data_IF_792828975454
#
_entry.id   IF_792828975454
#
_cell.length_a   1.000
_cell.length_b   1.000
_cell.length_c   1.000
_cell.angle_alpha   90.00
_cell.angle_beta   90.00
_cell.angle_gamma   90.00
#
_symmetry.space_group_name_H-M   'P 1'
#
loop_
_entity.id
_entity.type
_entity.pdbx_description
1 polymer ?
#
# COMPACT_ATOMS: atom_id res chain seq x y z
N UNK A 1 2.48 6.81 20.93
CA UNK A 1 2.79 5.85 19.73
C UNK A 1 2.14 4.92 19.65
N UNK A 2 2.05 4.00 18.67
CA UNK A 2 0.62 3.12 18.38
C UNK A 2 0.08 2.34 19.56
N UNK A 3 -1.24 1.95 19.39
CA UNK A 3 -1.74 0.79 20.56
C UNK A 3 -0.92 -0.64 20.29
N UNK A 4 -1.05 -1.22 21.22
CA UNK A 4 -0.49 -2.73 20.93
C UNK A 4 -1.74 -3.55 20.28
N UNK A 5 -2.58 -3.19 20.15
CA UNK A 5 -3.49 -4.32 19.16
C UNK A 5 -3.81 -3.19 17.56
N UNK A 6 -2.76 -2.31 17.27
CA UNK A 6 -3.06 -1.87 16.25
C UNK A 6 -1.59 -2.27 15.60
N UNK A 7 -0.39 -2.21 16.17
CA UNK A 7 0.79 -3.11 16.15
C UNK A 7 1.11 -4.61 15.65
N UNK A 8 -0.14 -5.25 16.09
CA UNK A 8 -0.29 -6.65 16.15
C UNK A 8 -1.23 -6.61 14.27
N UNK A 9 -2.00 -6.05 14.53
CA UNK A 9 -3.00 -5.88 13.16
C UNK A 9 -1.83 -5.63 11.98
N UNK A 10 -0.93 -4.31 12.10
CA UNK A 10 0.25 -4.51 11.16
C UNK A 10 1.54 -5.60 11.08
N UNK A 11 1.57 -5.91 12.15
CA UNK A 11 2.52 -7.28 12.42
C UNK A 11 2.05 -8.86 11.18
N UNK A 12 0.62 -9.11 11.83
CA UNK A 12 0.06 -9.67 10.93
C UNK A 12 -0.52 -9.55 9.12
N UNK A 13 0.20 -8.28 8.53
CA UNK A 13 -0.08 -7.88 7.31
C UNK A 13 0.95 -8.81 5.88
N UNK A 14 0.43 -8.82 4.96
CA UNK A 14 1.66 -9.68 3.98
C UNK A 14 2.73 -8.63 3.70
N UNK A 15 3.28 -8.90 3.28
CA UNK A 15 4.52 -7.73 2.75
C UNK A 15 3.70 -6.82 1.80
N UNK A 16 3.07 -7.49 0.79
CA UNK A 16 2.21 -6.81 -0.53
C UNK A 16 0.85 -5.60 0.48
N UNK A 17 0.27 -5.99 1.71
CA UNK A 17 -0.62 -5.43 2.62
C UNK A 17 -0.06 -4.39 3.40
N UNK A 18 1.74 -4.53 3.93
CA UNK A 18 2.69 -3.69 4.24
C UNK A 18 2.80 -2.48 3.38
N UNK A 19 3.19 -2.85 2.19
CA UNK A 19 3.47 -1.90 1.04
C UNK A 19 2.63 -0.64 0.86
N UNK A 20 0.65 -1.37 0.54
CA UNK A 20 -0.07 -0.50 0.69
C UNK A 20 -0.20 0.03 1.91
N UNK A 21 -0.22 -0.32 2.81
CA UNK A 21 -0.26 0.81 4.29
C UNK A 21 0.57 1.23 4.30
N UNK A 22 1.87 1.80 4.04
CA UNK A 22 2.94 2.32 4.20
C UNK A 22 3.13 3.58 2.58
N UNK A 23 2.24 3.70 1.93
CA UNK A 23 2.01 4.03 1.06
C UNK A 23 0.61 5.22 1.38
N UNK A 24 -0.18 4.62 2.08
CA UNK A 24 -1.53 5.05 2.66
C UNK A 24 -1.09 6.06 3.71
N UNK A 25 -0.46 6.02 4.85
CA UNK A 25 -0.13 6.23 6.03
C UNK A 25 0.72 7.68 5.18
N UNK A 26 2.05 8.06 4.26
CA UNK A 26 2.74 8.51 3.50
C UNK A 26 2.18 9.90 2.92
N UNK A 27 0.71 8.83 1.95
CA UNK A 27 0.49 9.60 0.86
C UNK A 27 0.31 9.61 -0.46
N UNK A 28 1.49 8.95 -0.63
CA UNK A 28 2.20 8.75 -1.85
C UNK A 28 2.15 7.26 -2.18
N UNK A 29 2.86 7.32 -3.86
CA UNK A 29 2.31 6.12 -4.59
C UNK A 29 2.95 5.33 -5.13
N UNK A 30 2.63 3.90 -5.08
CA UNK A 30 4.37 3.38 -5.32
C UNK A 30 4.51 2.21 -6.91
N UNK A 31 5.37 1.71 -6.94
CA UNK A 31 5.42 0.59 -7.95
C UNK A 31 5.41 -0.48 -7.48
N UNK A 32 4.68 -1.77 -7.80
CA UNK A 32 5.11 -3.20 -7.46
C UNK A 32 5.27 -4.15 -8.76
N UNK A 33 6.28 -4.76 -8.10
CA UNK A 33 7.10 -5.94 -9.53
C UNK A 33 6.80 -6.95 -9.36
N UNK A 34 6.42 -8.28 -9.96
CA UNK A 34 6.55 -9.47 -10.03
C UNK A 34 7.31 -10.12 -11.19
N UNK A 35 6.99 -11.31 -11.25
CA UNK A 35 6.97 -12.32 -13.04
C UNK A 35 6.10 -11.73 -13.82
N UNK A 36 6.59 -11.60 -14.98
CA UNK A 36 5.34 -11.20 -16.36
C UNK A 36 4.12 -12.14 -16.13
N UNK A 37 4.38 -13.27 -16.16
CA UNK A 37 3.16 -14.23 -16.33
C UNK A 37 1.79 -13.74 -14.52
N UNK A 38 2.44 -13.62 -13.73
CA UNK A 38 1.89 -13.46 -11.81
C UNK A 38 1.46 -12.31 -11.94
N UNK A 39 1.31 -11.20 -13.44
CA UNK A 39 1.04 -9.58 -12.77
C UNK A 39 -0.33 -9.49 -12.75
N UNK A 40 -1.37 -10.37 -13.30
CA UNK A 40 -2.64 -10.71 -13.02
C UNK A 40 -3.11 -11.10 -11.91
N UNK A 41 -2.60 -12.08 -11.05
CA UNK A 41 -2.85 -13.02 -9.81
C UNK A 41 -2.54 -11.58 -8.70
N UNK A 42 -1.14 -11.33 -9.04
CA UNK A 42 -0.81 -9.64 -8.10
C UNK A 42 -1.81 -8.56 -8.09
N UNK A 43 -2.40 -8.45 -9.55
CA UNK A 43 -3.61 -7.60 -9.55
C UNK A 43 -4.95 -7.52 -8.74
N UNK A 44 -5.95 -8.87 -9.16
CA UNK A 44 -6.13 -9.04 -8.06
C UNK A 44 -6.27 -9.54 -6.30
N UNK A 45 -4.87 -10.21 -6.28
CA UNK A 45 -4.45 -9.96 -5.00
C UNK A 45 -4.39 -8.45 -3.91
N UNK A 46 -3.93 -7.49 -4.89
CA UNK A 46 -3.67 -6.71 -4.31
C UNK A 46 -5.36 -5.89 -4.37
N UNK A 47 -6.13 -6.10 -4.96
CA UNK A 47 -8.06 -6.00 -5.32
C UNK A 47 -8.49 -6.29 -4.19
N UNK A 48 -8.02 -7.64 -3.34
CA UNK A 48 -8.41 -8.45 -2.34
C UNK A 48 -7.99 -7.40 -1.19
N UNK A 49 -6.86 -7.46 -0.99
CA UNK A 49 -6.09 -6.90 0.46
C UNK A 49 -6.48 -4.64 0.15
N UNK A 50 -6.93 -4.39 -1.14
CA UNK A 50 -8.09 -3.25 -0.36
C UNK A 50 -8.86 -3.39 0.08
N UNK A 51 -9.53 -4.15 -0.09
CA UNK A 51 -11.18 -4.33 -0.58
C UNK A 51 -11.01 -4.79 0.91
N UNK A 52 -10.35 -5.97 1.53
CA UNK A 52 -10.52 -6.98 2.85
C UNK A 52 -9.98 -6.27 3.99
N UNK A 53 -9.14 -6.12 3.46
CA UNK A 53 -8.17 -4.80 4.85
C UNK A 53 -8.36 -3.61 5.22
N UNK A 54 -8.53 -2.67 4.07
CA UNK A 54 -8.50 -1.25 4.02
C UNK A 54 -9.62 -0.98 3.78
N UNK A 55 -10.33 -1.38 3.68
CA UNK A 55 -12.07 -0.93 3.03
C UNK A 55 -12.31 -0.03 1.75
N UNK A 56 -11.26 -0.30 0.92
CA UNK A 56 -11.28 0.51 0.02
C UNK A 56 -11.79 0.00 -1.54
N UNK A 57 -12.16 0.36 -2.58
CA UNK A 57 -13.09 0.30 -3.51
C UNK A 57 -11.26 0.61 -4.68
N UNK A 58 -11.48 -0.44 -5.74
CA UNK A 58 -10.52 -0.92 -6.16
C UNK A 58 -10.89 -0.35 -8.13
N UNK A 59 -10.00 -0.01 -8.85
CA UNK A 59 -10.08 -0.41 -10.18
C UNK A 59 -8.67 -0.43 -10.91
N UNK A 60 -8.84 -1.83 -11.41
CA UNK A 60 -7.92 -2.21 -12.54
C UNK A 60 -7.78 -1.89 -13.82
N UNK A 61 -6.62 -1.16 -14.06
CA UNK A 61 -6.11 -0.68 -15.71
C UNK A 61 -5.21 -1.29 -16.30
N UNK A 62 -5.58 -2.37 -17.17
CA UNK A 62 -4.52 -3.09 -18.35
C UNK A 62 -3.86 -2.19 -18.90
N UNK A 63 -2.59 -1.86 -19.28
CA UNK A 63 -1.84 -0.99 -20.31
C UNK A 63 -1.51 -1.74 -21.22
N UNK A 64 -1.25 -1.21 -22.43
CA UNK A 64 -0.40 -1.77 -23.91
C UNK A 64 -0.04 -0.72 -24.59
N UNK A 65 0.37 -0.82 -25.99
CA UNK A 65 1.13 0.14 -26.55
C UNK A 65 -0.19 0.84 -27.54
N UNK A 66 -1.21 0.05 -27.83
CA UNK A 66 -2.35 0.84 -27.96
C UNK A 66 -3.49 1.76 -27.17
N UNK A 67 -2.88 1.83 -25.71
CA UNK A 67 -4.19 2.40 -24.56
C UNK A 67 -4.47 3.83 -25.07
N UNK A 68 -5.64 4.03 -25.39
CA UNK A 68 -5.88 5.61 -25.61
C UNK A 68 -5.91 6.43 -24.32
N UNK A 69 -6.28 7.56 -23.89
CA UNK A 69 -6.21 8.85 -22.95
C UNK A 69 -7.81 8.18 -22.50
N UNK A 70 -8.67 8.36 -23.17
CA UNK A 70 -9.95 8.06 -23.09
C UNK A 70 -9.86 6.81 -22.25
N UNK A 71 -9.45 5.70 -23.28
CA UNK A 71 -9.69 4.15 -21.95
C UNK A 71 -8.77 4.59 -20.62
N UNK A 72 -7.84 5.17 -21.02
CA UNK A 72 -7.24 5.43 -19.42
C UNK A 72 -7.83 6.05 -18.35
N UNK A 73 -8.58 7.73 -19.08
CA UNK A 73 -9.46 7.92 -17.92
C UNK A 73 -10.80 7.19 -17.79
N UNK A 74 -11.54 6.49 -18.65
CA UNK A 74 -13.12 6.10 -18.38
C UNK A 74 -12.68 4.53 -17.42
N UNK A 75 -11.52 4.03 -17.23
CA UNK A 75 -10.77 2.77 -16.29
C UNK A 75 -10.50 3.32 -14.96
N UNK A 76 -10.53 4.68 -14.92
CA UNK A 76 -9.90 4.78 -13.55
C UNK A 76 -11.38 4.78 -12.43
N UNK A 77 -12.67 4.85 -13.57
CA UNK A 77 -13.41 5.57 -12.73
C UNK A 77 -14.52 4.26 -12.48
N UNK A 78 -15.20 4.24 -11.27
CA UNK A 78 -16.01 3.07 -10.60
C UNK A 78 -17.05 3.57 -10.71
N UNK A 79 -18.75 2.74 -10.53
CA UNK A 79 -19.77 3.14 -10.67
C UNK A 79 -19.97 3.32 -9.20
N UNK A 80 -20.94 4.76 -8.83
CA UNK A 80 -21.06 4.55 -7.57
C UNK A 80 -22.10 4.05 -7.17
N UNK A 81 -21.48 3.61 -5.95
CA UNK A 81 -22.49 2.39 -4.82
C UNK A 81 -23.66 2.89 -4.58
N UNK A 82 -25.05 2.53 -5.20
CA UNK A 82 -25.83 2.85 -5.20
C UNK A 82 -26.59 2.69 -4.04
N UNK A 83 -26.97 3.80 -3.00
CA UNK A 83 -27.31 3.58 -1.62
C UNK A 83 -28.72 3.00 -1.58
N UNK A 84 -29.18 1.52 -0.62
CA UNK A 84 -30.29 1.00 -0.93
C UNK A 84 -31.09 2.51 -0.90
N UNK A 85 -32.54 2.15 -1.49
CA UNK A 85 -33.45 3.09 -1.88
C UNK A 85 -34.06 3.39 -0.19
N UNK A 86 -33.72 4.76 0.11
CA UNK A 86 -34.19 5.15 1.45
C UNK A 86 -35.83 4.88 1.50
N UNK A 87 -36.20 4.59 2.77
CA UNK A 87 -37.45 4.08 2.72
C UNK A 87 -38.85 5.08 2.32
N UNK A 88 -39.48 5.29 1.48
CA UNK A 88 -40.04 6.09 1.08
C UNK A 88 -40.83 6.71 2.21
N UNK A 89 -40.51 7.58 2.25
CA UNK A 89 -41.51 8.84 3.09
C UNK A 89 -43.13 9.17 2.88
N UNK A 90 -43.72 8.17 2.79
CA UNK A 90 -45.01 8.30 2.77
C UNK A 90 -45.44 9.61 3.79
N UNK A 91 -45.22 10.82 3.53
CA UNK A 91 -46.34 11.90 3.87
C UNK A 91 -47.44 11.51 4.21
N UNK A 92 -47.87 11.42 5.43
CA UNK A 92 -49.58 11.36 5.87
C UNK A 92 -49.89 12.94 5.54
N UNK A 93 -50.70 13.16 4.66
CA UNK A 93 -51.60 14.40 4.70
C UNK A 93 -52.03 14.57 6.06
N UNK A 94 -51.81 15.64 6.84
CA UNK A 94 -52.50 16.29 7.53
C UNK A 94 -53.59 17.11 7.21
N UNK A 95 -54.97 16.82 7.60
CA UNK A 95 -55.73 17.86 6.75
C UNK A 95 -56.39 19.08 8.35
N UNK A 96 -55.30 20.38 7.65
CA UNK A 96 -56.04 21.89 8.36
C UNK A 96 -57.30 22.23 7.34
N UNK A 97 -58.58 22.40 8.57
CA UNK A 97 -59.68 23.04 7.63
C UNK A 97 -59.01 24.78 7.54
N UNK A 98 -60.01 25.44 7.12
CA UNK A 98 -59.87 26.78 6.63
C UNK A 98 -61.23 27.29 7.58
N UNK A 99 -61.22 28.04 8.27
CA UNK A 99 -62.28 28.40 9.16
C UNK A 99 -62.60 29.48 8.42
N UNK A 100 -63.34 30.06 7.50
CA UNK A 100 -64.09 31.17 6.90
C UNK A 100 -64.67 32.92 8.23
N UNK A 101 -64.44 33.73 8.29
CA UNK A 101 -65.07 35.01 8.52
C UNK A 101 -64.76 36.20 8.52
N UNK A 102 -64.73 37.18 7.73
CA UNK A 102 -66.12 38.21 7.66
C UNK A 102 -66.40 38.41 8.53
N UNK A 103 -65.59 40.19 8.39
CA UNK A 103 -66.12 41.68 8.41
C UNK A 103 -66.51 42.00 10.03
N UNK A 104 -66.00 43.07 10.41
CA UNK A 104 -66.65 44.51 10.76
C UNK A 104 -65.53 45.63 10.82
N UNK A 105 -66.23 46.26 10.58
CA UNK A 105 -65.70 48.16 10.60
C UNK A 105 -65.23 49.12 12.13
N UNK A 106 -64.74 50.31 11.77
CA UNK A 106 -64.58 51.38 12.05
C UNK A 106 -63.79 52.15 13.27
N UNK A 107 -63.39 52.94 12.67
CA UNK A 107 -62.98 54.38 13.81
C UNK A 107 -61.73 54.78 14.70
N UNK A 108 -61.19 55.61 14.20
CA UNK A 108 -61.13 56.55 15.08
C UNK A 108 -59.97 57.09 15.90
N UNK A 109 -59.27 58.28 15.74
CA UNK A 109 -58.88 59.41 16.98
C UNK A 109 -57.22 59.25 17.60
N UNK A 110 -56.43 59.82 17.51
CA UNK A 110 -56.10 60.62 18.32
C UNK A 110 -54.98 60.75 19.22
N UNK A 111 -53.86 61.87 19.65
CA UNK A 111 -53.56 61.90 20.37
C UNK A 111 -51.74 61.30 20.67
N UNK A 112 -50.89 62.18 21.50
CA UNK A 112 -49.64 62.91 20.92
C UNK A 112 -48.53 62.62 21.41
N UNK A 113 -47.55 63.40 21.23
CA UNK A 113 -46.41 64.17 21.63
C UNK A 113 -45.30 62.97 21.84
N UNK A 114 -43.94 64.56 22.06
CA UNK A 114 -42.15 64.29 22.24
C UNK A 114 -41.75 63.74 21.07
N UNK A 115 -40.92 64.42 20.09
CA UNK A 115 -40.18 65.83 20.57
C UNK A 115 -38.20 65.07 21.15
N UNK A 116 -37.35 65.01 19.94
CA UNK A 116 -36.34 65.60 19.90
C UNK A 116 -35.46 65.23 18.44
N UNK A 117 -35.37 66.04 17.92
CA UNK A 117 -34.48 67.23 17.64
C UNK A 117 -33.34 66.78 17.30
N UNK A 118 -32.63 67.13 16.28
CA UNK A 118 -32.62 68.93 15.12
C UNK A 118 -31.87 68.66 14.21
N UNK A 119 -32.12 69.85 12.86
CA UNK A 119 -31.26 70.24 11.83
C UNK A 119 -31.05 69.56 11.10
N UNK A 120 -31.15 70.06 9.58
CA UNK A 120 -31.64 70.15 8.32
C UNK A 120 -29.82 70.81 7.33
N UNK A 121 -29.87 71.15 6.45
CA UNK A 121 -30.69 71.12 5.23
C UNK A 121 -30.23 70.37 3.97
N UNK A 122 -31.27 70.30 2.70
CA UNK A 122 -31.80 70.82 1.35
C UNK A 122 -30.62 70.41 0.57
N UNK A 123 -30.64 69.68 -0.54
CA UNK A 123 -31.44 69.41 -1.93
C UNK A 123 -30.58 70.06 -2.82
N UNK A 124 -30.85 69.42 -4.34
CA UNK A 124 -31.89 69.10 -4.96
C UNK A 124 -31.68 67.70 -5.95
N UNK A 125 -32.72 67.37 -6.83
CA UNK A 125 -32.90 66.08 -7.76
C UNK A 125 -32.48 66.45 -8.89
N UNK A 126 -32.48 65.35 -9.96
CA UNK A 126 -33.56 64.46 -10.16
C UNK A 126 -32.40 62.97 -11.14
N UNK A 127 -32.97 62.24 -11.12
CA UNK A 127 -33.61 61.38 -12.39
C UNK A 127 -33.89 60.13 -12.33
N UNK A 128 -34.92 59.37 -12.95
CA UNK A 128 -35.17 58.28 -13.80
C UNK A 128 -35.18 56.77 -12.89
N UNK A 129 -35.98 55.71 -13.10
CA UNK A 129 -36.03 54.82 -13.40
C UNK A 129 -37.05 53.84 -12.44
N UNK A 130 -38.19 53.31 -13.28
CA UNK A 130 -38.90 52.25 -13.24
C UNK A 130 -38.46 51.17 -13.16
N UNK A 131 -38.68 49.46 -12.39
CA UNK A 131 -38.73 48.48 -13.21
C UNK A 131 -39.85 47.82 -12.40
N UNK A 132 -40.68 47.59 -13.07
CA UNK A 132 -42.27 46.59 -12.89
C UNK A 132 -41.53 45.10 -12.70
N UNK A 133 -42.21 44.49 -11.55
CA UNK A 133 -42.12 42.72 -11.45
C UNK A 133 -43.32 42.70 -12.48
N UNK A 134 -43.22 41.37 -12.79
CA UNK A 134 -44.66 40.83 -13.15
C UNK A 134 -43.95 39.13 -12.93
N UNK A 135 -44.58 38.36 -12.46
CA UNK A 135 -45.50 37.36 -12.44
C UNK A 135 -44.70 36.28 -13.31
N UNK A 136 -44.75 35.23 -11.89
CA UNK A 136 -44.92 33.49 -12.67
C UNK A 136 -45.87 33.19 -13.80
N UNK A 137 -46.02 31.79 -14.46
CA UNK A 137 -46.52 30.98 -14.47
C UNK A 137 -45.76 29.71 -14.14
N UNK A 138 -46.46 28.59 -13.29
CA UNK A 138 -46.31 27.26 -12.99
C UNK A 138 -46.94 26.18 -14.16
N UNK A 139 -45.74 25.93 -15.12
CA UNK A 139 -46.41 24.18 -14.74
C UNK A 139 -45.25 23.31 -14.37
N UNK A 140 -45.71 22.25 -13.26
CA UNK A 140 -44.81 21.40 -13.00
C UNK A 140 -44.81 20.27 -13.92
N UNK A 141 -43.32 20.44 -14.40
CA UNK A 141 -42.68 18.85 -14.42
C UNK A 141 -42.20 18.15 -13.35
N UNK A 142 -42.99 17.41 -12.67
CA UNK A 142 -42.64 16.15 -11.42
C UNK A 142 -41.67 14.72 -12.38
N UNK A 143 -40.62 15.48 -12.97
CA UNK A 143 -39.57 14.76 -13.19
C UNK A 143 -38.53 14.24 -12.13
N UNK A 144 -39.02 12.87 -11.56
CA UNK A 144 -38.20 12.33 -10.43
C UNK A 144 -36.92 12.06 -10.92
N UNK A 145 -35.93 13.52 -11.09
CA UNK A 145 -34.51 13.27 -11.47
C UNK A 145 -33.99 12.12 -10.00
N UNK A 146 -34.25 10.95 -10.59
CA UNK A 146 -33.42 10.00 -10.12
C UNK A 146 -31.47 10.56 -10.15
N UNK A 147 -30.93 11.02 -9.47
CA UNK A 147 -29.60 11.71 -9.33
C UNK A 147 -28.96 10.44 -9.34
N UNK A 148 -28.55 10.57 -10.55
CA UNK A 148 -27.46 9.25 -11.03
C UNK A 148 -26.25 10.10 -10.39
N UNK A 149 -25.60 9.13 -9.34
CA UNK A 149 -24.18 9.65 -8.94
C UNK A 149 -23.56 9.90 -10.15
N UNK A 150 -22.66 10.42 -10.32
CA UNK A 150 -22.09 10.64 -11.19
C UNK A 150 -20.77 9.47 -10.97
N UNK A 151 -19.82 8.60 -12.14
CA UNK A 151 -18.88 7.67 -12.29
C UNK A 151 -17.36 8.49 -11.34
N UNK A 152 -17.18 8.22 -10.09
CA UNK A 152 -16.24 8.66 -9.51
C UNK A 152 -14.75 8.02 -9.96
N UNK A 153 -13.75 8.63 -9.52
CA UNK A 153 -12.21 7.79 -9.43
C UNK A 153 -12.14 6.79 -7.98
N UNK A 154 -11.60 5.80 -8.34
CA UNK A 154 -11.45 4.79 -7.51
C UNK A 154 -10.27 5.20 -6.15
N UNK A 155 -10.47 4.62 -4.55
CA UNK A 155 -9.55 5.42 -4.08
C UNK A 155 -8.25 4.36 -4.71
N UNK A 156 -8.51 3.21 -4.76
CA UNK A 156 -7.51 2.52 -5.39
C UNK A 156 -7.27 2.18 -6.67
N UNK A 157 -5.83 2.65 -7.84
CA UNK A 157 -5.90 2.56 -8.58
C UNK A 157 -4.75 1.20 -8.87
N UNK A 158 -5.25 0.03 -9.01
CA UNK A 158 -3.98 -0.90 -10.20
C UNK A 158 -3.64 -0.68 -11.26
N UNK A 159 -2.78 0.08 -11.47
CA UNK A 159 -2.23 -0.14 -13.50
C UNK A 159 -1.34 -1.06 -13.90
N UNK A 160 -1.72 -2.01 -14.49
CA UNK A 160 -0.75 -3.27 -14.89
C UNK A 160 0.30 -2.65 -16.11
N UNK A 161 0.77 -2.93 -16.44
CA UNK A 161 1.94 -2.65 -17.57
C UNK A 161 1.73 -1.45 -17.95
N UNK A 162 1.68 -0.29 -16.99
CA UNK A 162 1.91 0.95 -17.50
C UNK A 162 3.26 1.69 -18.29
N UNK A 163 4.34 0.25 -18.15
CA UNK A 163 5.32 0.85 -18.51
C UNK A 163 5.12 0.14 -20.65
N UNK A 164 4.46 -0.22 -20.70
CA UNK A 164 3.92 -0.51 -21.93
C UNK A 164 2.91 0.65 -22.73
N UNK A 165 2.27 1.23 -22.27
CA UNK A 165 1.40 2.34 -21.98
C UNK A 165 1.84 3.52 -23.04
N UNK A 166 1.09 3.98 -24.34
CA UNK A 166 2.41 5.17 -24.56
C UNK A 166 2.75 6.08 -23.84
N UNK A 167 3.23 7.32 -24.04
CA UNK A 167 4.04 7.91 -23.38
C UNK A 167 3.02 9.35 -22.84
N UNK A 168 1.93 9.55 -23.94
CA UNK A 168 0.86 10.17 -23.82
C UNK A 168 -0.06 9.94 -22.57
N UNK A 169 -0.38 8.55 -22.08
CA UNK A 169 -0.59 7.57 -20.95
C UNK A 169 0.04 7.80 -19.52
N UNK A 170 1.61 7.48 -19.74
CA UNK A 170 2.33 7.83 -18.51
C UNK A 170 2.66 8.95 -18.46
N UNK A 171 2.06 10.35 -19.05
CA UNK A 171 2.33 11.77 -19.07
C UNK A 171 0.62 12.33 -17.97
N UNK A 172 -0.47 11.41 -18.74
CA UNK A 172 -1.97 11.48 -18.09
C UNK A 172 -1.81 10.93 -16.34
N UNK A 173 -1.48 9.70 -16.61
CA UNK A 173 -1.12 8.81 -15.21
C UNK A 173 -0.22 10.42 -14.22
N UNK A 174 1.35 10.77 -14.35
CA UNK A 174 1.75 11.14 -14.04
C UNK A 174 0.59 12.71 -13.14
N UNK A 175 0.21 13.30 -14.06
CA UNK A 175 -0.57 14.30 -13.79
C UNK A 175 -1.64 14.27 -13.18
N UNK A 176 -2.79 13.37 -12.93
CA UNK A 176 -3.41 12.73 -12.06
C UNK A 176 -2.43 12.84 -10.49
N UNK A 177 -1.58 12.07 -10.68
CA UNK A 177 -0.72 11.71 -9.25
C UNK A 177 -0.18 13.32 -8.36
N UNK A 178 0.61 13.84 -9.47
CA UNK A 178 0.40 15.73 -9.18
C UNK A 178 -0.56 16.13 -8.94
N UNK A 179 -1.53 16.43 -9.69
CA UNK A 179 -2.92 17.47 -9.08
C UNK A 179 -4.03 16.62 -8.87
N UNK A 180 -3.80 15.87 -8.44
CA UNK A 180 -5.44 14.63 -8.14
C UNK A 180 -6.43 14.97 -9.35
N UNK A 181 -6.57 15.46 -10.19
CA UNK A 181 -7.64 15.20 -11.30
C UNK A 181 -6.90 14.82 -12.53
N UNK A 182 -8.21 14.33 -13.11
CA UNK A 182 -7.47 14.16 -14.43
C UNK A 182 -9.14 14.73 -15.44
N UNK A 183 -8.92 14.78 -16.74
CA UNK A 183 -10.06 15.83 -17.29
C UNK A 183 -10.21 14.38 -18.47
N UNK A 184 -12.01 14.36 -18.62
CA UNK A 184 -12.42 13.73 -19.25
C UNK A 184 -13.05 14.55 -20.20
N UNK A 185 -13.64 13.83 -21.41
CA UNK A 185 -14.06 14.50 -22.77
C UNK A 185 -15.79 15.79 -22.21
N UNK A 186 -15.95 15.32 -20.75
CA UNK A 186 -17.28 15.64 -20.45
C UNK A 186 -16.81 16.15 -19.56
N UNK A 187 -15.83 16.22 -18.38
CA UNK A 187 -16.04 16.30 -16.77
C UNK A 187 -14.31 16.64 -16.19
N UNK A 188 -14.11 17.22 -15.67
CA UNK A 188 -13.27 16.99 -14.65
C UNK A 188 -13.00 16.46 -13.31
N UNK A 189 -12.89 15.47 -13.13
CA UNK A 189 -12.76 14.24 -11.94
C UNK A 189 -11.50 14.77 -11.43
N UNK A 190 -11.87 14.83 -9.72
CA UNK A 190 -10.71 14.72 -8.66
C UNK A 190 -10.89 13.63 -7.65
N UNK A 191 -9.48 13.00 -7.79
CA UNK A 191 -9.47 11.77 -7.00
C UNK A 191 -9.97 11.84 -5.49
N UNK A 192 -10.15 10.89 -5.17
CA UNK A 192 -10.24 10.71 -3.60
C UNK A 192 -9.62 11.63 -2.52
N UNK A 193 -10.31 11.54 -1.47
CA UNK A 193 -9.13 12.33 -0.40
C UNK A 193 -8.17 11.66 -0.03
N UNK A 194 -8.25 9.88 0.12
CA UNK A 194 -8.13 8.52 -0.18
C UNK A 194 -7.30 8.45 -1.19
N UNK A 195 -6.58 8.47 -1.84
CA UNK A 195 -6.13 8.25 -3.04
C UNK A 195 -4.70 7.32 -3.38
N UNK A 196 -4.69 6.27 -3.61
CA UNK A 196 -3.42 5.05 -4.21
C UNK A 196 -3.47 4.70 -5.44
N UNK A 197 -2.63 4.69 -5.69
CA UNK A 197 -1.98 4.72 -7.37
C UNK A 197 -1.01 3.67 -6.94
N UNK A 198 -0.87 2.42 -8.10
CA UNK A 198 -0.20 1.44 -7.53
C UNK A 198 0.44 1.33 -9.26
N UNK A 199 1.37 1.45 -9.43
CA UNK A 199 1.82 0.71 -10.98
C UNK A 199 2.35 -0.38 -11.09
N UNK A 200 1.65 -1.77 -11.38
CA UNK A 200 2.38 -3.10 -11.41
C UNK A 200 2.82 -3.26 -13.21
N UNK A 201 4.01 -3.92 -12.48
CA UNK A 201 4.96 -3.78 -13.74
C UNK A 201 5.75 -5.15 -14.01
N UNK A 202 5.31 -5.85 -14.81
CA UNK A 202 6.10 -7.51 -14.88
C UNK A 202 7.70 -7.29 -15.30
N UNK A 203 8.49 -7.57 -14.28
CA UNK A 203 9.65 -7.57 -15.14
C UNK A 203 10.57 -9.28 -14.67
N UNK A 204 11.80 -9.63 -15.17
CA UNK A 204 12.46 -10.33 -15.21
C UNK A 204 13.03 -10.93 -13.58
N UNK A 205 13.58 -9.89 -12.74
CA UNK A 205 13.70 -9.64 -11.14
C UNK A 205 13.75 -8.55 -10.74
N UNK A 206 13.71 -8.71 -9.47
CA UNK A 206 14.06 -7.31 -8.72
C UNK A 206 14.84 -6.05 -9.32
N UNK A 207 14.62 -5.01 -9.08
CA UNK A 207 15.00 -3.54 -9.31
C UNK A 207 15.01 -3.36 -11.13
N UNK A 208 14.49 -4.56 -12.08
CA UNK A 208 14.69 -4.43 -13.39
C UNK A 208 12.95 -3.70 -14.17
N UNK A 209 12.00 -3.50 -12.65
CA UNK A 209 10.49 -2.77 -13.33
C UNK A 209 11.17 -1.40 -13.48
N UNK A 210 10.53 -0.72 -14.56
CA UNK A 210 10.57 0.56 -14.92
C UNK A 210 9.73 1.35 -15.59
N UNK A 211 8.73 2.43 -15.12
CA UNK A 211 8.15 3.16 -16.37
C UNK A 211 9.24 4.46 -16.55
N UNK A 212 8.60 5.61 -17.46
CA UNK A 212 9.26 6.59 -17.29
C UNK A 212 10.32 7.47 -15.76
N UNK A 213 10.76 7.94 -16.53
CA UNK A 213 11.99 8.66 -15.74
C UNK A 213 11.31 9.40 -14.69
N UNK A 214 10.15 10.57 -14.91
CA UNK A 214 9.50 11.30 -14.44
C UNK A 214 8.71 10.54 -12.92
N UNK A 215 8.26 9.50 -13.97
CA UNK A 215 7.08 8.60 -13.19
C UNK A 215 7.71 7.75 -11.97
N UNK A 216 8.67 7.39 -12.17
CA UNK A 216 9.64 6.65 -11.31
C UNK A 216 10.00 7.33 -10.02
N UNK A 217 10.27 8.60 -10.54
CA UNK A 217 10.81 10.04 -9.83
C UNK A 217 9.66 10.37 -8.41
N UNK A 218 8.32 10.22 -8.90
CA UNK A 218 7.18 10.26 -8.33
C UNK A 218 6.76 9.30 -7.72
N UNK A 219 7.19 8.01 -7.56
CA UNK A 219 6.65 6.75 -7.05
C UNK A 219 7.55 6.82 -5.90
N UNK A 220 6.80 6.64 -4.46
CA UNK A 220 7.47 6.72 -3.21
C UNK A 220 8.63 5.59 -3.14
N UNK A 221 8.02 4.33 -3.26
CA UNK A 221 8.78 2.81 -2.92
C UNK A 221 8.38 2.05 -4.19
N UNK A 222 9.41 1.08 -4.09
CA UNK A 222 9.29 -0.23 -5.10
C UNK A 222 8.82 -1.51 -4.36
N UNK A 223 8.65 -2.58 -4.80
CA UNK A 223 8.38 -3.79 -4.24
C UNK A 223 8.69 -5.13 -5.09
N UNK A 224 9.65 -5.80 -5.31
CA UNK A 224 9.75 -6.59 -5.76
C UNK A 224 8.51 -8.14 -4.79
N UNK A 225 7.82 -8.63 -5.45
CA UNK A 225 6.85 -9.80 -4.82
C UNK A 225 7.54 -10.87 -5.85
N UNK A 226 7.53 -12.01 -5.08
CA UNK A 226 8.06 -12.99 -5.65
C UNK A 226 6.61 -14.55 -5.09
N UNK A 227 5.95 -14.97 -6.33
CA UNK A 227 5.01 -15.63 -6.46
C UNK A 227 4.67 -16.96 -5.80
N UNK A 228 6.77 -17.79 -5.92
CA UNK A 228 7.01 -18.79 -5.45
C UNK A 228 7.40 -18.74 -3.72
N UNK A 229 7.71 -17.58 -3.35
CA UNK A 229 7.94 -17.51 -2.28
C UNK A 229 6.78 -16.74 -1.05
N UNK A 230 5.81 -15.81 -1.47
CA UNK A 230 5.53 -15.10 -0.71
C UNK A 230 4.12 -15.53 -1.09
N UNK A 231 3.23 -16.33 -2.18
CA UNK A 231 1.99 -16.47 -2.42
C UNK A 231 1.02 -15.83 -2.35
N UNK A 232 -0.25 -16.09 -3.04
CA UNK A 232 -1.27 -14.72 -3.04
C UNK A 232 -2.47 -15.22 -1.76
N UNK A 233 -1.94 -15.00 -0.63
CA UNK A 233 -3.07 -15.62 0.35
C UNK A 233 -4.79 -15.37 0.28
N UNK A 234 -4.92 -14.12 0.05
CA UNK A 234 -6.19 -13.36 -0.15
C UNK A 234 -6.89 -14.57 -1.81
N UNK A 235 -6.10 -14.67 -2.58
CA UNK A 235 -6.77 -15.20 -3.63
C UNK A 235 -7.00 -16.66 -3.31
N UNK A 236 -5.58 -17.42 -3.04
CA UNK A 236 -6.38 -18.36 -2.60
C UNK A 236 -7.27 -18.89 -1.75
N UNK A 237 -7.46 -17.77 -0.36
CA UNK A 237 -8.58 -18.58 0.37
C UNK A 237 -10.24 -18.03 -0.25
N UNK A 238 -10.44 -17.40 -1.24
CA UNK A 238 -11.49 -16.49 -2.81
C UNK A 238 -11.52 -18.08 -3.42
N UNK A 239 -10.52 -18.53 -4.00
CA UNK A 239 -10.80 -19.89 -5.36
C UNK A 239 -11.05 -21.02 -4.08
N UNK A 240 -10.40 -21.13 -2.32
CA UNK A 240 -11.26 -22.28 -2.01
C UNK A 240 -12.37 -22.36 -1.31
N UNK A 241 -12.93 -20.67 -1.03
CA UNK A 241 -14.19 -21.18 -1.25
C UNK A 241 -15.31 -21.49 -2.44
N UNK A 242 -14.72 -21.11 -3.21
CA UNK A 242 -15.42 -21.04 -4.64
C UNK A 242 -15.68 -22.43 -5.01
N UNK A 243 -14.83 -23.33 -4.66
CA UNK A 243 -14.28 -25.39 -4.66
C UNK A 243 -14.73 -25.75 -3.93
N UNK A 244 -15.81 -25.66 -2.68
CA UNK A 244 -16.16 -26.41 -1.53
C UNK A 244 -15.94 -27.93 -1.62
N UNK A 245 -15.79 -28.51 -3.06
CA UNK A 245 -16.22 -30.10 -3.42
C UNK A 245 -15.23 -30.88 -3.17
N UNK A 246 -14.09 -30.06 -3.02
CA UNK A 246 -12.49 -31.09 -2.52
C UNK A 246 -12.12 -30.92 -1.31
N UNK A 247 -12.67 -30.60 -0.28
CA UNK A 247 -12.88 -31.33 0.97
C UNK A 247 -13.50 -32.82 1.21
N UNK A 248 -13.77 -33.39 0.58
CA UNK A 248 -14.52 -34.60 0.53
C UNK A 248 -13.64 -35.78 -0.17
N UNK A 249 -12.30 -36.18 0.02
CA UNK A 249 -11.75 -37.46 -0.31
C UNK A 249 -10.01 -37.48 -0.95
N UNK A 250 -9.50 -37.47 0.49
CA UNK A 250 -7.97 -38.20 0.91
C UNK A 250 -7.46 -38.67 2.34
N UNK A 251 -8.06 -39.75 2.15
CA UNK A 251 -6.79 -41.00 3.21
C UNK A 251 -6.06 -41.38 1.73
N UNK A 252 -5.07 -40.25 1.55
CA UNK A 252 -4.00 -41.01 1.01
C UNK A 252 -2.40 -40.13 0.75
N UNK A 253 -2.55 -39.56 1.85
CA UNK A 253 -0.92 -39.35 1.77
C UNK A 253 0.30 -38.64 1.02
N UNK A 254 -0.56 -37.16 1.01
CA UNK A 254 0.15 -36.14 0.06
C UNK A 254 0.95 -35.37 1.40
N UNK A 255 2.68 -35.49 0.79
CA UNK A 255 3.46 -35.05 1.60
C UNK A 255 3.24 -33.75 1.63
N UNK A 256 2.71 -32.89 2.26
CA UNK A 256 2.18 -30.84 2.80
C UNK A 256 3.64 -31.28 4.28
N UNK A 257 4.75 -30.56 3.95
CA UNK A 257 5.52 -30.57 4.33
C UNK A 257 5.57 -29.18 5.42
N UNK A 258 4.80 -29.34 6.36
CA UNK A 258 4.38 -28.61 7.63
C UNK A 258 6.22 -28.52 8.37
N UNK A 259 6.78 -27.50 8.41
CA UNK A 259 7.70 -26.76 8.76
C UNK A 259 7.54 -25.62 9.17
N UNK A 260 6.79 -24.59 9.65
CA UNK A 260 7.08 -23.69 10.19
C UNK A 260 7.66 -23.92 11.88
N UNK A 261 8.90 -23.64 11.26
CA UNK A 261 9.83 -23.68 12.40
C UNK A 261 10.97 -22.24 12.36
N UNK A 262 10.67 -21.32 13.39
CA UNK A 262 11.22 -19.74 13.72
C UNK A 262 12.72 -20.19 13.50
N UNK A 263 13.59 -19.62 12.54
CA UNK A 263 14.89 -19.22 12.38
C UNK A 263 15.68 -17.71 12.06
N UNK A 264 15.55 -17.32 13.41
CA UNK A 264 16.12 -16.47 13.35
C UNK A 264 17.56 -16.57 12.62
N UNK A 265 17.60 -14.94 11.55
CA UNK A 265 18.41 -14.34 10.58
C UNK A 265 19.81 -14.58 11.11
N UNK A 266 20.56 -15.46 11.13
CA UNK A 266 21.97 -15.00 11.23
C UNK A 266 22.66 -15.08 10.09
N UNK A 267 23.49 -13.99 9.77
CA UNK A 267 24.31 -13.27 8.79
C UNK A 267 24.84 -15.55 7.89
N UNK A 268 24.92 -14.94 6.62
CA UNK A 268 26.07 -15.90 5.59
C UNK A 268 26.36 -15.08 4.79
N UNK A 269 27.77 -14.48 5.28
CA UNK A 269 29.03 -14.00 4.46
C UNK A 269 29.30 -15.25 3.37
N UNK A 270 29.45 -15.10 2.15
CA UNK A 270 29.76 -15.63 0.85
C UNK A 270 31.61 -14.95 0.91
N UNK A 271 32.30 -15.60 1.41
CA UNK A 271 33.51 -15.76 1.05
C UNK A 271 34.39 -16.75 -0.05
N UNK A 272 34.51 -16.29 -1.08
CA UNK A 272 35.13 -17.46 -1.92
C UNK A 272 36.56 -17.11 -1.34
N UNK A 273 37.04 -18.05 -1.53
CA UNK A 273 38.80 -18.70 -1.07
C UNK A 273 39.12 -19.11 -3.02
N UNK A 274 40.01 -18.95 -3.48
CA UNK A 274 41.20 -19.74 -3.91
C UNK A 274 42.73 -20.10 -3.03
N UNK A 275 42.66 -20.92 -2.88
CA UNK A 275 43.91 -21.83 -2.45
C UNK A 275 45.28 -21.68 -2.91
N UNK A 276 46.31 -21.96 -2.01
CA UNK A 276 47.35 -22.35 -2.75
C UNK A 276 48.61 -22.34 -1.46
N UNK A 277 48.79 -23.37 -0.96
CA UNK A 277 49.79 -24.08 -0.18
C UNK A 277 50.53 -23.39 0.73
N UNK A 278 50.89 -23.26 1.94
CA UNK A 278 52.17 -24.32 2.72
C UNK A 278 52.32 -24.51 3.75
N UNK A 279 53.25 -25.83 4.20
CA UNK A 279 53.26 -26.32 5.23
C UNK A 279 53.11 -26.38 6.72
N UNK A 280 53.00 -27.93 7.33
CA UNK A 280 53.13 -27.80 9.10
C UNK A 280 54.22 -27.35 9.00
N UNK A 281 55.07 -27.55 10.97
CA UNK A 281 54.58 -28.94 11.81
C UNK A 281 54.26 -28.74 12.76
N UNK A 282 53.40 -29.66 13.57
CA UNK A 282 53.46 -30.50 14.63
C UNK A 282 54.23 -30.22 15.80
N UNK A 283 54.02 -30.54 17.54
CA UNK A 283 53.93 -31.94 18.28
C UNK A 283 53.20 -31.33 19.63
N UNK A 284 52.91 -32.35 20.38
CA UNK A 284 52.15 -33.23 20.43
C UNK A 284 51.29 -33.77 22.00
N UNK A 285 50.38 -34.40 21.32
CA UNK A 285 49.66 -35.30 22.80
C UNK A 285 49.10 -34.79 23.95
N UNK A 286 47.82 -35.67 24.68
CA UNK A 286 47.92 -36.08 25.56
C UNK A 286 46.35 -36.80 25.57
N UNK A 287 46.37 -38.19 25.19
CA UNK A 287 44.69 -38.99 25.72
C UNK A 287 44.76 -39.28 26.96
N UNK A 288 43.62 -39.35 27.47
CA UNK A 288 43.26 -40.32 28.16
C UNK A 288 41.49 -40.49 28.42
N UNK A 289 41.09 -42.14 28.59
CA UNK A 289 39.84 -42.41 28.59
C UNK A 289 39.24 -42.15 30.46
N UNK A 290 38.50 -41.87 30.81
CA UNK A 290 37.95 -43.08 32.07
C UNK A 290 36.58 -43.08 31.85
N UNK A 291 36.04 -44.50 32.19
CA UNK A 291 35.14 -44.75 32.62
C UNK A 291 34.50 -44.73 33.94
N UNK A 292 33.49 -43.86 34.44
CA UNK A 292 32.62 -44.82 35.69
C UNK A 292 31.32 -44.74 35.67
N UNK A 293 30.75 -45.95 35.95
CA UNK A 293 29.31 -46.46 36.74
C UNK A 293 29.13 -45.65 38.23
N UNK A 294 27.86 -45.31 38.40
CA UNK A 294 27.87 -45.82 39.67
C UNK A 294 26.03 -45.45 39.02
N UNK A 295 25.03 -46.85 39.55
CA UNK A 295 24.00 -47.28 40.05
C UNK A 295 23.45 -46.63 41.38
N UNK A 296 21.96 -46.40 40.89
CA UNK A 296 21.16 -46.25 41.96
C UNK A 296 19.67 -46.83 42.37
N UNK A 297 19.24 -47.95 42.55
CA UNK A 297 18.15 -48.42 42.15
C UNK A 297 16.86 -48.41 43.07
N UNK A 298 15.76 -48.35 42.75
CA UNK A 298 13.99 -48.51 43.71
C UNK A 298 13.01 -49.30 42.65
N UNK A 299 12.89 -50.23 42.24
CA UNK A 299 11.25 -51.00 41.97
C UNK A 299 10.50 -50.59 42.68
N UNK A 300 9.42 -50.42 41.90
CA UNK A 300 8.12 -51.43 42.14
C UNK A 300 7.16 -51.51 41.31
N UNK A 301 6.84 -53.12 41.34
CA UNK A 301 6.16 -53.93 40.15
C UNK A 301 5.01 -54.32 40.85
N UNK A 302 3.78 -54.37 40.48
CA UNK A 302 2.51 -54.64 40.08
C UNK A 302 1.48 -54.97 38.84
N UNK A 303 1.53 -56.30 38.37
CA UNK A 303 1.05 -56.86 37.51
C UNK A 303 -0.14 -58.04 37.80
N UNK A 304 -1.08 -57.71 36.68
CA UNK A 304 -2.07 -58.75 37.05
C UNK A 304 -3.46 -59.28 35.68
N UNK A 305 -2.89 -60.32 35.22
CA UNK A 305 -3.23 -60.70 34.13
C UNK A 305 -4.90 -61.18 34.06
N UNK A 306 -5.35 -60.81 32.49
CA UNK A 306 -6.35 -61.47 31.91
C UNK A 306 -7.93 -62.57 32.41
N UNK A 307 -8.76 -62.03 31.84
CA UNK A 307 -9.89 -62.98 32.29
C UNK A 307 -11.11 -62.52 30.42
N UNK A 308 -10.66 -62.83 29.47
CA UNK A 308 -12.08 -63.02 28.69
C UNK A 308 -13.37 -63.71 29.23
N UNK A 309 -14.64 -63.09 28.33
CA UNK A 309 -15.71 -63.07 28.84
C UNK A 309 -16.86 -62.60 27.74
N UNK A 310 -17.38 -63.57 26.46
CA UNK A 310 -17.97 -63.14 25.78
C UNK A 310 -19.49 -63.11 25.98
N UNK A 311 -20.17 -62.01 25.55
CA UNK A 311 -21.39 -61.68 26.17
C UNK A 311 -21.84 -60.99 24.61
N UNK A 312 -22.93 -61.75 23.92
CA UNK A 312 -23.33 -60.67 22.60
C UNK A 312 -24.13 -60.26 23.26
N UNK A 313 -24.26 -58.84 22.63
CA UNK A 313 -25.24 -58.21 22.77
C UNK A 313 -25.60 -57.55 20.96
N UNK A 314 -26.91 -57.03 20.59
CA UNK A 314 -27.36 -56.22 18.99
C UNK A 314 -27.06 -54.65 18.91
N UNK A 315 -26.89 -54.39 17.87
CA UNK A 315 -26.54 -52.59 18.02
C UNK A 315 -27.19 -52.01 17.96
N UNK A 316 -27.52 -50.85 18.87
CA UNK A 316 -28.21 -49.82 18.94
C UNK A 316 -27.85 -48.94 18.15
N UNK A 317 -29.19 -48.18 17.62
CA UNK A 317 -28.85 -47.35 16.18
C UNK A 317 -27.95 -46.04 16.68
N UNK A 318 -27.42 -45.53 15.65
CA UNK A 318 -26.23 -44.29 15.26
C UNK A 318 -27.38 -42.85 15.99
N UNK A 319 -26.68 -42.03 16.95
CA UNK A 319 -26.69 -41.20 16.90
C UNK A 319 -26.13 -40.34 15.34
N UNK A 320 -27.01 -39.01 15.41
CA UNK A 320 -26.28 -38.26 14.38
C UNK A 320 -25.15 -37.84 15.07
N UNK A 321 -23.72 -37.51 14.45
CA UNK A 321 -22.98 -36.48 14.74
C UNK A 321 -23.10 -35.10 14.43
N UNK A 322 -23.37 -34.01 15.49
CA UNK A 322 -23.44 -32.79 15.08
C UNK A 322 -22.00 -32.23 14.31
N UNK A 323 -21.76 -32.21 13.36
CA UNK A 323 -20.91 -31.31 12.75
C UNK A 323 -20.68 -30.60 13.81
N UNK A 324 -19.04 -30.36 14.45
CA UNK A 324 -18.40 -29.78 14.95
C UNK A 324 -18.31 -28.56 14.29
N UNK A 325 -18.44 -27.19 14.45
CA UNK A 325 -18.12 -26.14 13.46
C UNK A 325 -16.85 -26.06 12.84
N UNK A 326 -16.84 -25.81 11.74
CA UNK A 326 -15.74 -25.62 11.29
C UNK A 326 -14.52 -24.59 12.09
N UNK A 327 -13.48 -24.86 11.69
CA UNK A 327 -12.88 -23.96 12.74
C UNK A 327 -12.97 -22.53 11.59
N UNK A 328 -12.97 -21.37 12.84
CA UNK A 328 -13.27 -20.13 12.58
C UNK A 328 -11.52 -19.66 11.29
N UNK A 329 -12.16 -19.59 9.76
CA UNK A 329 -11.21 -19.11 8.98
C UNK A 329 -10.08 -18.12 9.66
N UNK A 330 -8.81 -18.17 9.19
CA UNK A 330 -7.96 -17.26 9.54
C UNK A 330 -8.59 -15.58 9.08
N UNK A 331 -8.54 -15.02 10.42
CA UNK A 331 -9.32 -13.65 10.19
C UNK A 331 -7.92 -12.77 9.55
N UNK A 332 -8.27 -12.35 8.54
CA UNK A 332 -7.10 -10.98 8.15
C UNK A 332 -7.35 -9.60 8.94
N UNK A 333 -6.29 -9.41 8.94
CA UNK A 333 -6.46 -7.93 9.92
C UNK A 333 -7.47 -6.94 8.99
N UNK A 334 -8.30 -5.86 9.98
CA UNK A 334 -9.17 -5.07 9.17
C UNK A 334 -8.31 -3.80 9.52
N UNK A 335 -7.84 -2.62 8.79
CA UNK A 335 -7.48 -1.51 9.25
C UNK A 335 -8.47 -0.58 8.56
N UNK A 336 -8.68 0.45 9.41
CA UNK A 336 -10.23 1.53 9.46
C UNK A 336 -9.14 2.71 8.82
N UNK A 337 -9.43 3.97 8.12
CA UNK A 337 -9.06 5.37 8.05
C UNK A 337 -8.36 5.88 9.43
N UNK A 338 -9.52 5.82 10.68
CA UNK A 338 -8.73 6.12 11.50
C UNK A 338 -7.59 5.76 12.16
N UNK A 339 -7.40 4.31 11.64
CA UNK A 339 -6.01 3.40 12.30
C UNK A 339 -5.06 4.63 11.26
N UNK A 340 -5.51 4.21 9.91
CA UNK A 340 -4.11 4.64 9.21
C UNK A 340 -3.99 6.28 9.19
N UNK A 341 -5.06 7.34 10.08
CA UNK A 341 -4.91 8.59 10.06
C UNK A 341 -3.63 8.57 11.45
N UNK A 342 -3.83 7.43 11.99
CA UNK A 342 -3.02 7.55 13.48
C UNK A 342 -1.49 6.93 12.95
N UNK A 343 -1.32 6.22 12.35
CA UNK A 343 -0.26 6.27 12.20
C UNK A 343 0.33 7.65 11.21
N UNK A 344 -0.75 7.59 10.17
CA UNK A 344 0.31 8.93 9.41
C UNK A 344 0.65 10.03 10.73
N UNK A 345 -0.16 10.43 11.47
CA UNK A 345 0.32 11.35 12.36
C UNK A 345 1.19 10.86 13.25
N UNK A 346 1.58 9.44 13.60
CA UNK A 346 3.04 9.07 14.49
C UNK A 346 3.97 9.42 13.56
N UNK A 347 3.72 8.68 12.38
CA UNK A 347 5.19 8.99 11.54
C UNK A 347 5.26 10.72 11.13
N UNK A 348 4.46 11.57 11.32
CA UNK A 348 5.11 12.81 11.16
C UNK A 348 5.82 13.22 12.28
N UNK A 349 5.35 13.01 13.56
CA UNK A 349 6.20 13.25 15.01
C UNK A 349 7.27 11.66 15.43
N UNK A 350 7.56 11.42 14.41
CA UNK A 350 8.54 10.38 14.72
C UNK A 350 10.19 11.29 14.71
N UNK A 351 10.53 11.22 16.03
CA UNK A 351 12.42 12.17 15.86
C UNK A 351 13.12 11.17 14.90
N UNK A 352 13.80 12.36 14.41
CA UNK A 352 15.47 11.83 13.37
C UNK A 352 16.40 12.47 14.44
N UNK A 353 17.41 11.82 14.96
CA UNK A 353 18.33 12.68 15.32
C UNK A 353 19.46 12.82 14.26
N UNK A 354 20.39 13.74 14.96
CA UNK A 354 21.32 14.32 14.28
C UNK A 354 22.62 13.56 13.30
N UNK A 355 22.79 12.49 13.99
CA UNK A 355 23.52 11.27 13.44
C UNK A 355 22.58 10.53 12.47
N UNK A 356 21.65 10.01 12.57
CA UNK A 356 20.71 9.38 11.64
C UNK A 356 20.18 10.19 10.44
N UNK A 357 20.31 11.58 10.95
CA UNK A 357 20.09 12.62 9.82
C UNK A 357 21.25 12.52 8.62
N UNK A 358 22.56 12.54 9.51
CA UNK A 358 23.72 12.28 8.71
C UNK A 358 24.26 11.46 8.02
N UNK A 359 23.88 10.33 8.60
CA UNK A 359 23.83 8.71 7.92
C UNK A 359 22.80 8.77 6.27
N UNK A 360 21.44 9.17 6.61
CA UNK A 360 20.37 9.46 5.04
C UNK A 360 21.36 10.22 4.23
N UNK A 361 22.29 11.66 5.13
CA UNK A 361 22.39 12.57 3.96
C UNK A 361 24.24 11.70 3.32
N UNK A 362 24.95 10.65 3.99
CA UNK A 362 26.07 10.22 3.78
C UNK A 362 25.28 8.81 2.61
N UNK A 363 24.44 8.12 2.86
CA UNK A 363 23.44 7.67 1.66
C UNK A 363 23.34 8.08 0.57
N UNK A 364 22.61 9.23 0.75
CA UNK A 364 22.52 10.12 -0.64
C UNK A 364 24.05 10.37 -1.66
N UNK A 365 24.76 10.67 -1.35
CA UNK A 365 25.87 11.52 -1.41
C UNK A 365 26.46 9.75 -2.21
N UNK A 366 26.58 9.23 -1.26
CA UNK A 366 27.49 8.05 -2.08
C UNK A 366 26.86 6.99 -3.10
N UNK A 367 25.31 7.19 -3.39
CA UNK A 367 24.81 6.85 -3.95
C UNK A 367 25.06 7.67 -5.07
N UNK A 368 24.71 8.87 -5.49
CA UNK A 368 25.35 10.00 -6.08
C UNK A 368 26.79 10.08 -6.72
N UNK A 369 27.83 9.58 -6.28
CA UNK A 369 29.10 9.24 -6.64
C UNK A 369 29.72 7.87 -6.86
N UNK A 370 28.30 6.70 -6.30
CA UNK A 370 28.39 5.61 -7.14
C UNK A 370 29.00 5.36 -8.67
N UNK A 371 30.37 4.95 -8.49
CA UNK A 371 31.02 4.45 -10.02
C UNK A 371 29.75 3.85 -10.69
N UNK A 372 28.69 3.19 -10.49
CA UNK A 372 27.80 2.28 -11.85
C UNK A 372 26.44 3.07 -12.06
N UNK A 373 26.56 4.07 -11.43
CA UNK A 373 25.29 5.11 -10.99
C UNK A 373 25.85 6.42 -12.29
N UNK A 374 24.56 6.44 -13.27
CA UNK A 374 24.61 7.51 -14.50
C UNK A 374 24.32 8.73 -14.04
N UNK A 375 25.50 8.91 -14.02
CA UNK A 375 25.57 11.24 -13.81
C UNK A 375 25.36 12.04 -14.52
N UNK A 376 25.29 11.06 -15.71
CA UNK A 376 24.98 11.69 -16.86
C UNK A 376 24.14 11.39 -18.07
N UNK A 377 22.92 11.90 -17.21
CA UNK A 377 21.24 10.99 -18.05
C UNK A 377 20.91 12.63 -18.52
N UNK A 378 20.86 12.80 -19.88
CA UNK A 378 20.27 14.01 -20.45
C UNK A 378 18.89 14.74 -20.45
N UNK A 379 19.21 15.77 -18.81
CA UNK A 379 18.44 16.03 -18.50
C UNK A 379 17.48 15.40 -17.36
N UNK A 380 17.73 14.35 -17.12
CA UNK A 380 17.32 12.85 -16.25
C UNK A 380 17.96 12.78 -15.01
N UNK A 381 19.18 13.38 -14.85
CA UNK A 381 19.50 12.80 -13.56
C UNK A 381 20.06 11.23 -12.99
N UNK A 382 20.77 10.68 -12.19
CA UNK A 382 21.13 9.77 -11.81
C UNK A 382 20.43 8.82 -10.35
N UNK A 383 19.16 9.50 -10.82
CA UNK A 383 17.80 8.65 -9.92
C UNK A 383 17.80 9.19 -8.51
N UNK A 384 18.80 9.79 -8.08
CA UNK A 384 19.07 10.46 -6.60
C UNK A 384 18.36 11.87 -6.66
N UNK A 385 17.36 11.89 -6.98
CA UNK A 385 16.56 13.44 -6.74
C UNK A 385 16.31 14.34 -5.54
N UNK A 386 15.89 15.16 -5.24
CA UNK A 386 15.30 16.07 -3.83
C UNK A 386 14.15 14.69 -3.88
N UNK A 387 13.05 14.57 -4.63
CA UNK A 387 12.44 13.85 -4.59
C UNK A 387 12.41 12.70 -3.66
N UNK A 388 13.15 11.83 -4.41
CA UNK A 388 14.23 10.56 -3.57
C UNK A 388 14.74 10.82 -2.02
N UNK A 389 15.31 11.85 -1.84
CA UNK A 389 15.72 11.99 -0.75
C UNK A 389 14.52 12.64 0.58
N UNK A 390 13.77 13.36 0.22
CA UNK A 390 11.89 13.36 0.80
C UNK A 390 11.49 11.67 0.95
N UNK A 391 11.69 10.70 -0.01
CA UNK A 391 10.72 9.98 0.07
C UNK A 391 11.35 8.83 1.43
N UNK A 392 12.56 8.78 0.80
CA UNK A 392 14.09 8.09 2.24
C UNK A 392 13.73 8.59 3.67
N UNK A 393 13.77 9.99 3.96
CA UNK A 393 13.19 10.35 5.05
C UNK A 393 11.85 10.27 5.40
N UNK A 394 11.14 10.73 4.53
CA UNK A 394 9.48 10.17 4.65
C UNK A 394 9.36 8.50 5.49
N UNK A 395 10.26 7.62 4.52
CA UNK A 395 9.68 6.00 4.53
C UNK A 395 10.03 5.43 5.81
N UNK A 396 11.27 6.19 6.53
CA UNK A 396 12.13 5.41 7.74
C UNK A 396 11.37 5.97 8.47
N UNK A 397 10.70 7.49 8.78
CA UNK A 397 9.62 7.55 9.46
C UNK A 397 8.70 7.13 9.81
N UNK A 398 7.97 6.99 8.53
CA UNK A 398 6.73 5.60 8.37
C UNK A 398 7.17 4.39 9.23
N UNK A 399 8.28 3.58 8.36
CA UNK A 399 8.94 2.31 9.31
C UNK A 399 8.57 2.67 10.86
N UNK A 400 9.10 3.65 10.88
CA UNK A 400 9.71 3.75 12.48
C UNK A 400 7.98 3.87 13.60
N UNK A 401 6.99 4.29 12.73
CA UNK A 401 5.73 4.33 13.31
C UNK A 401 4.87 3.21 13.09
N UNK A 402 5.51 2.00 11.89
CA UNK A 402 4.85 1.15 12.38
C UNK A 402 5.48 0.26 13.06
N UNK A 403 6.71 0.19 13.58
CA UNK A 403 7.24 -0.84 14.38
C UNK A 403 7.08 0.18 15.91
N UNK A 404 6.38 0.75 16.21
CA UNK A 404 5.86 1.17 17.51
C UNK A 404 7.20 2.23 17.81
N UNK A 405 8.08 2.49 17.51
CA UNK A 405 9.52 3.29 17.54
C UNK A 405 8.82 4.96 17.53
N UNK A 406 9.09 5.80 18.33
CA UNK A 406 9.48 7.30 18.40
C UNK A 406 10.20 7.76 17.55
N UNK A 407 11.04 7.10 17.24
CA UNK A 407 12.35 7.78 16.73
C UNK A 407 12.68 6.70 15.68
N UNK A 408 13.73 7.37 14.78
CA UNK A 408 14.33 6.78 13.55
C UNK A 408 15.35 6.05 13.98
N UNK A 409 15.75 4.55 13.39
CA UNK A 409 16.99 3.86 13.58
C UNK A 409 17.57 4.12 12.36
N UNK A 410 19.12 3.78 12.28
CA UNK A 410 19.70 3.38 11.01
C UNK A 410 19.66 2.40 10.20
N UNK A 411 18.86 1.30 11.16
CA UNK A 411 18.18 -0.66 10.37
C UNK A 411 16.85 0.10 9.04
N UNK A 412 15.78 1.28 10.06
CA UNK A 412 14.77 1.36 9.17
C UNK A 412 14.99 2.29 7.77
N UNK A 413 16.58 3.35 8.17
CA UNK A 413 16.87 4.34 7.16
C UNK A 413 17.61 2.89 5.89
N UNK A 414 18.18 2.37 6.37
CA UNK A 414 18.77 0.90 5.27
C UNK A 414 17.39 0.37 4.51
N UNK A 415 16.48 -0.17 5.31
CA UNK A 415 15.70 -0.23 4.92
C UNK A 415 14.77 0.19 4.32
N UNK A 416 14.49 1.75 4.16
CA UNK A 416 13.85 2.46 3.31
C UNK A 416 14.43 3.04 2.00
N UNK A 417 16.20 2.77 2.47
CA UNK A 417 17.06 2.97 0.87
C UNK A 417 16.67 1.37 -0.04
N UNK A 418 16.73 0.77 0.49
CA UNK A 418 16.09 -0.99 -0.38
C UNK A 418 15.12 -0.54 -1.12
N UNK A 419 13.91 0.58 -0.50
CA UNK A 419 12.76 0.09 -1.41
C UNK A 419 12.35 1.65 -1.50
N UNK A 420 13.62 2.74 -1.61
CA UNK A 420 13.08 3.93 -2.51
C UNK A 420 14.43 3.99 -3.40
N UNK A 421 14.95 3.04 -3.40
CA UNK A 421 16.02 3.55 -4.69
C UNK A 421 15.99 2.96 -5.82
N UNK A 422 15.65 1.43 -5.67
CA UNK A 422 16.15 0.58 -6.96
C UNK A 422 15.27 0.88 -8.41
N UNK A 423 14.10 1.13 -8.19
CA UNK A 423 13.33 2.28 -9.61
C UNK A 423 13.77 2.94 -10.13
N UNK A 424 14.67 4.20 -9.15
CA UNK A 424 14.76 5.60 -9.76
C UNK A 424 16.32 5.05 -9.82
N UNK A 425 17.13 4.33 -9.24
CA UNK A 425 18.55 4.67 -9.91
C UNK A 425 18.52 3.75 -11.49
N UNK A 426 19.44 4.76 -12.28
CA UNK A 426 20.15 4.45 -13.47
C UNK A 426 21.42 3.61 -13.16
N UNK A 427 21.42 2.93 -14.05
CA UNK A 427 23.37 1.70 -13.97
C UNK A 427 23.54 2.75 -15.07
N UNK A 428 24.67 2.72 -15.33
CA UNK A 428 25.75 2.97 -16.49
C UNK A 428 25.08 1.40 -17.44
N UNK A 429 24.92 1.54 -18.76
CA UNK A 429 24.38 0.83 -19.48
C UNK A 429 25.65 0.63 -20.71
N UNK A 430 26.54 1.17 -20.71
CA UNK A 430 27.75 1.11 -21.69
C UNK A 430 28.80 1.70 -20.79
N UNK A 431 30.57 0.95 -20.83
CA UNK A 431 31.98 1.47 -20.22
C UNK A 431 32.29 2.28 -20.87
N UNK A 432 31.65 3.30 -21.84
CA UNK A 432 32.02 4.18 -22.51
C UNK A 432 31.59 5.11 -21.47
N UNK A 433 30.20 5.29 -21.26
CA UNK A 433 29.39 6.35 -20.50
C UNK A 433 29.79 6.52 -18.78
N UNK A 434 30.44 5.66 -18.20
CA UNK A 434 30.98 5.70 -17.02
C UNK A 434 32.25 6.93 -16.82
N UNK A 435 32.12 7.69 -16.35
CA UNK A 435 32.85 9.16 -15.85
C UNK A 435 34.23 8.44 -15.74
N UNK A 436 35.28 7.64 -15.65
CA UNK A 436 36.62 7.14 -15.90
C UNK A 436 37.28 6.95 -17.11
N UNK A 437 35.91 6.90 -18.24
CA UNK A 437 36.23 6.56 -19.21
C UNK A 437 36.73 7.75 -20.51
N UNK A 438 36.35 8.97 -19.77
CA UNK A 438 36.70 10.43 -20.14
C UNK A 438 37.94 10.70 -19.96
N UNK A 439 38.92 9.89 -18.61
CA UNK A 439 40.31 10.27 -18.43
C UNK A 439 41.14 8.77 -18.75
N UNK A 440 40.55 8.27 -19.69
CA UNK A 440 41.55 7.13 -20.53
C UNK A 440 41.09 5.52 -19.26
N UNK A 441 40.07 5.24 -19.03
CA UNK A 441 40.24 3.94 -18.38
C UNK A 441 39.71 3.25 -19.49
N UNK A 442 40.50 1.86 -19.51
CA UNK A 442 39.98 0.45 -20.79
C UNK A 442 38.71 0.24 -20.26
N UNK A 443 38.56 0.56 -21.52
CA UNK A 443 36.57 -0.05 -21.41
C UNK A 443 36.35 -1.45 -21.08
N UNK A 444 37.65 -2.19 -21.37
CA UNK A 444 37.22 -3.86 -21.00
C UNK A 444 37.37 -3.94 -19.45
N UNK A 445 38.26 -3.33 -18.69
CA UNK A 445 38.28 -3.38 -17.50
C UNK A 445 37.23 -2.96 -16.24
N UNK A 446 36.37 -0.94 -17.20
CA UNK A 446 35.27 -1.07 -16.97
C UNK A 446 34.32 -2.19 -17.13
N UNK A 447 34.03 -3.21 -18.57
CA UNK A 447 32.83 -3.81 -18.65
C UNK A 447 32.89 -4.97 -17.33
N UNK A 448 34.10 -5.30 -17.05
CA UNK A 448 34.56 -6.84 -16.13
C UNK A 448 33.82 -6.32 -15.02
N UNK A 449 34.00 -4.87 -14.37
CA UNK A 449 33.49 -4.14 -13.36
C UNK A 449 32.52 -3.93 -12.95
N UNK A 450 31.35 -3.34 -14.26
CA UNK A 450 30.04 -2.97 -14.04
C UNK A 450 28.92 -4.28 -14.52
N UNK A 451 30.54 -5.44 -14.89
CA UNK A 451 29.27 -6.72 -15.13
C UNK A 451 27.98 -7.19 -13.81
N UNK A 452 27.08 -7.29 -14.13
CA UNK A 452 26.02 -7.95 -12.86
C UNK A 452 25.66 -7.07 -11.98
N UNK A 453 25.87 -5.61 -12.13
CA UNK A 453 25.86 -5.05 -11.09
C UNK A 453 24.49 -4.06 -11.52
N UNK A 454 23.21 -4.46 -10.60
CA UNK A 454 22.07 -3.82 -10.84
C UNK A 454 21.81 -2.55 -9.85
N UNK A 455 20.65 -2.07 -9.68
CA UNK A 455 20.07 -1.29 -8.94
C UNK A 455 20.03 -1.75 -7.58
N UNK A 456 20.09 -2.91 -7.28
CA UNK A 456 19.92 -3.05 -5.75
C UNK A 456 21.39 -3.45 -5.75
N UNK A 457 21.97 -3.88 -6.47
CA UNK A 457 23.23 -4.38 -5.35
C UNK A 457 24.25 -2.96 -5.50
N UNK A 458 23.93 -1.67 -6.64
CA UNK A 458 24.20 -0.46 -6.05
C UNK A 458 23.96 0.04 -4.31
N UNK A 459 22.44 0.07 -4.21
CA UNK A 459 22.06 0.38 -3.00
C UNK A 459 22.59 -0.46 -1.63
N UNK A 460 23.41 -1.56 -1.45
CA UNK A 460 24.09 -3.05 -0.82
C UNK A 460 25.23 -2.41 -0.96
N UNK A 461 25.86 -1.88 -1.61
CA UNK A 461 27.12 -1.74 -1.64
C UNK A 461 27.63 -0.23 -1.28
N UNK A 462 27.14 0.41 -1.24
CA UNK A 462 26.46 1.76 -0.51
C UNK A 462 26.39 1.76 1.33
N UNK A 463 25.03 0.50 1.32
CA UNK A 463 24.94 0.41 2.59
C UNK A 463 25.97 -0.21 3.41
N UNK A 464 26.79 -0.96 2.72
CA UNK A 464 27.97 -1.47 3.13
C UNK A 464 28.94 -0.55 3.26
N UNK A 465 29.68 0.53 2.39
CA UNK A 465 30.04 1.33 2.80
C UNK A 465 29.95 2.71 3.47
N UNK A 466 28.67 2.92 3.71
CA UNK A 466 28.56 3.97 4.76
C UNK A 466 28.32 4.07 6.47
N UNK A 467 29.30 4.54 7.37
CA UNK A 467 29.23 3.95 8.69
C UNK A 467 27.97 4.47 9.30
N UNK A 468 27.65 3.11 10.03
CA UNK A 468 26.26 3.54 10.75
C UNK A 468 26.82 4.12 11.89
N UNK A 469 25.69 4.93 12.49
CA UNK A 469 26.27 5.76 13.92
C UNK A 469 26.53 4.66 14.98
N UNK A 470 26.53 4.84 15.99
CA UNK A 470 26.56 4.13 17.23
C UNK A 470 25.90 4.28 17.99
#
# INVERSE_FOLDING_TARGET
MADEQLLDKVHSLSDLGLAVLLCLVAREHCLISTEPDSVDELAEELRLIASKTFNLNSAIISCHAHTTLDEFATGLLVPPVRAPPSPSNTRSVSPYHPRREQSHSSMGGGGPASASGSYFPINPSPRTGVPVSPGTPSIGASGSSSQTSQPRIANVILAKDLNRAPRAVQIQALELLRTRRIFTRTSVQTAPKQFLFIALVGAPSSGQARVTPHLNDFLYLSHWHDPDEDGFPYLDEELGRQNPDDELDDDGASTTSSTSVVKVKRHSSLGTGLGLTTAEPSWPTRNNSNNNNNNANSNTVNNSTSSSSTSTNMPTPSQPHHPTPPAPAPAFPSLTEADISHLSQLSQTAYTSIDVLRYQANIITFLRLHRAVDAAGNGSGSGVTPTATRHLASLSRALAALHGLAYVTPALVALAARKVYPHRLRVVDSPARERSAQWGSEPVALAALLEGVGPEQVVEDVLGMVAVPG
#
